data_IF_320612446181
#
_entry.id   IF_320612446181
#
_cell.length_a   1.000
_cell.length_b   1.000
_cell.length_c   1.000
_cell.angle_alpha   90.00
_cell.angle_beta   90.00
_cell.angle_gamma   90.00
#
_symmetry.space_group_name_H-M   'P 1'
#
loop_
_entity.id
_entity.type
_entity.pdbx_description
1 polymer ?
#
# COMPACT_ATOMS: atom_id res chain seq x y z
N UNK A 1 13.47 10.79 -4.44
CA UNK A 1 12.77 10.61 -3.94
C UNK A 1 13.05 9.59 -2.69
N UNK A 2 13.26 9.77 -1.81
CA UNK A 2 13.42 8.86 -0.47
C UNK A 2 12.00 8.09 -0.44
N UNK A 3 11.87 6.51 -0.32
CA UNK A 3 11.04 5.91 0.00
C UNK A 3 10.72 6.17 1.27
N UNK A 4 9.51 6.23 1.87
CA UNK A 4 8.99 6.12 3.57
C UNK A 4 8.17 5.12 3.50
N UNK A 5 9.53 4.21 4.68
CA UNK A 5 8.24 3.31 5.13
C UNK A 5 7.76 3.12 6.22
N UNK A 6 7.10 1.75 6.65
CA UNK A 6 5.96 1.94 7.46
C UNK A 6 6.20 2.34 9.01
N UNK A 7 8.23 2.44 9.42
CA UNK A 7 8.16 2.22 10.19
C UNK A 7 8.57 3.98 10.48
N UNK A 8 8.40 5.11 9.59
CA UNK A 8 8.71 6.49 9.44
C UNK A 8 7.06 6.94 10.02
N UNK A 9 5.90 6.44 9.95
CA UNK A 9 4.77 6.88 9.82
C UNK A 9 4.34 6.05 11.45
N UNK A 10 4.43 5.03 11.70
CA UNK A 10 4.10 4.48 12.81
C UNK A 10 4.60 4.83 14.04
N UNK A 11 3.92 4.98 15.30
CA UNK A 11 4.41 5.09 16.54
C UNK A 11 4.20 3.56 17.25
N UNK A 12 5.14 3.34 17.61
CA UNK A 12 5.48 2.04 19.01
C UNK A 12 5.54 2.55 20.17
N UNK A 13 4.56 1.81 20.98
CA UNK A 13 4.31 2.09 22.52
C UNK A 13 4.75 0.46 22.84
N UNK A 14 5.60 0.00 23.76
CA UNK A 14 5.72 -1.19 24.61
C UNK A 14 4.46 -1.60 25.33
N UNK A 15 3.95 -2.45 25.98
CA UNK A 15 2.76 -3.19 26.51
C UNK A 15 2.78 -1.97 27.72
N UNK A 16 3.87 -1.86 28.67
CA UNK A 16 4.07 -1.02 30.14
C UNK A 16 3.61 0.64 29.14
N UNK A 17 4.33 1.34 28.53
CA UNK A 17 4.03 2.33 27.62
C UNK A 17 2.11 2.45 27.65
N UNK A 18 2.21 1.39 26.37
CA UNK A 18 -0.07 1.79 26.28
C UNK A 18 -0.09 1.41 27.21
N UNK A 19 -0.25 0.77 28.46
CA UNK A 19 -1.22 0.69 29.49
C UNK A 19 -1.38 1.64 30.31
N UNK A 20 -0.32 2.83 30.40
CA UNK A 20 -0.34 4.46 30.63
C UNK A 20 -0.77 5.48 29.98
N UNK A 21 -1.46 4.95 28.75
CA UNK A 21 -1.55 5.86 27.79
C UNK A 21 -3.86 6.56 28.48
N UNK A 22 -3.30 7.48 27.81
CA UNK A 22 -4.77 8.42 28.53
C UNK A 22 -5.83 7.69 27.44
N UNK A 23 -7.20 7.12 27.76
CA UNK A 23 -7.95 7.08 26.56
C UNK A 23 -8.06 7.39 25.16
N UNK A 24 -7.87 9.16 25.50
CA UNK A 24 -7.70 9.90 24.05
C UNK A 24 -6.92 9.37 23.47
N UNK A 25 -5.45 9.10 23.75
CA UNK A 25 -4.34 8.91 23.23
C UNK A 25 -4.58 7.40 22.87
N UNK A 26 -5.04 6.24 23.12
CA UNK A 26 -5.35 5.46 22.51
C UNK A 26 -6.13 5.15 21.43
N UNK A 27 -7.49 6.03 21.74
CA UNK A 27 -8.17 6.62 20.34
C UNK A 27 -7.10 7.10 19.40
N UNK A 28 -6.71 7.96 19.54
CA UNK A 28 -6.07 8.79 18.63
C UNK A 28 -4.99 7.82 17.78
N UNK A 29 -4.19 7.33 18.16
CA UNK A 29 -3.06 5.89 17.88
C UNK A 29 -4.25 4.79 17.00
N UNK A 30 -5.24 4.65 16.86
CA UNK A 30 -6.30 3.34 16.57
C UNK A 30 -6.35 4.21 14.95
N UNK A 31 -7.08 5.58 15.07
CA UNK A 31 -7.54 6.05 14.38
C UNK A 31 -6.46 6.68 13.49
N UNK A 32 -5.33 7.08 13.66
CA UNK A 32 -4.21 7.15 12.89
C UNK A 32 -3.49 5.88 12.16
N UNK A 33 -3.68 4.30 12.53
CA UNK A 33 -3.35 3.23 12.48
C UNK A 33 -4.14 2.99 10.85
N UNK A 34 -5.42 3.01 11.99
CA UNK A 34 -6.58 2.74 10.86
C UNK A 34 -6.36 3.58 9.35
N UNK A 35 -6.11 4.55 9.62
CA UNK A 35 -6.03 6.00 8.86
C UNK A 35 -5.00 5.28 7.31
N UNK A 36 -3.96 5.02 7.73
CA UNK A 36 -2.74 4.18 7.42
C UNK A 36 -3.01 2.77 6.65
N UNK A 37 -3.72 2.33 7.11
CA UNK A 37 -3.90 1.03 6.85
C UNK A 37 -4.81 1.37 5.55
N UNK A 38 -5.49 2.34 5.75
CA UNK A 38 -6.86 2.42 4.09
C UNK A 38 -6.18 2.93 3.31
N UNK A 39 -4.57 3.85 3.85
CA UNK A 39 -4.46 4.45 2.87
C UNK A 39 -2.96 3.37 2.04
N UNK A 40 -2.46 2.44 2.47
CA UNK A 40 -1.77 1.88 2.08
C UNK A 40 -2.71 0.95 1.32
N UNK A 41 -3.69 0.15 1.62
CA UNK A 41 -4.83 -0.66 0.98
C UNK A 41 -5.22 -0.05 -0.39
N UNK A 42 -5.25 1.20 -0.17
CA UNK A 42 -5.46 2.02 -1.61
C UNK A 42 -4.69 2.25 -2.82
N UNK A 43 -3.09 2.42 -2.32
CA UNK A 43 -2.30 2.55 -2.89
C UNK A 43 -2.10 0.94 -3.88
N UNK A 44 -1.69 -0.04 -2.93
CA UNK A 44 -1.90 -0.89 -3.64
C UNK A 44 -2.85 -1.11 -4.49
N UNK A 45 -4.28 -1.25 -4.22
CA UNK A 45 -4.92 -1.12 -5.30
C UNK A 45 -5.28 -0.39 -6.85
N UNK A 46 -4.62 0.93 -6.37
CA UNK A 46 -3.53 1.73 -7.71
C UNK A 46 -3.03 0.86 -8.30
N UNK A 47 -1.82 0.84 -7.97
CA UNK A 47 -0.87 -0.50 -8.38
C UNK A 47 -1.19 -1.89 -8.96
N UNK A 48 -2.36 -2.19 -8.35
CA UNK A 48 -2.61 -3.35 -9.49
C UNK A 48 -3.58 -3.32 -10.85
N UNK A 49 -4.60 -1.66 -10.60
CA UNK A 49 -5.03 -1.11 -11.80
C UNK A 49 -4.19 -0.77 -13.06
N UNK A 50 -2.86 -0.15 -12.39
CA UNK A 50 -2.20 0.55 -13.31
C UNK A 50 -1.11 -0.74 -13.96
N UNK A 51 -0.95 -1.94 -13.09
CA UNK A 51 0.08 -3.02 -13.93
C UNK A 51 -0.98 -3.52 -14.48
N UNK A 52 -2.27 -3.46 -14.41
CA UNK A 52 -3.21 -4.40 -15.95
C UNK A 52 -3.10 -3.36 -16.48
N UNK A 53 -2.41 -2.31 -17.22
CA UNK A 53 -2.58 -1.46 -18.51
C UNK A 53 -1.20 -1.79 -18.89
N UNK A 54 -0.24 -1.81 -17.96
CA UNK A 54 0.92 -1.63 -18.67
C UNK A 54 1.21 -3.59 -19.51
N UNK A 55 0.64 -4.55 -18.62
CA UNK A 55 0.21 -5.89 -19.11
C UNK A 55 -0.41 -5.87 -20.87
N UNK A 56 -1.74 -5.32 -20.53
CA UNK A 56 -2.27 -4.58 -21.80
C UNK A 56 -1.81 -4.55 -23.02
N UNK A 57 -0.71 -3.55 -22.56
CA UNK A 57 -0.14 -2.58 -24.13
C UNK A 57 1.24 -3.84 -24.56
N UNK A 58 1.60 -4.53 -23.74
CA UNK A 58 2.72 -5.53 -23.99
C UNK A 58 1.87 -6.93 -24.93
N UNK A 59 0.69 -7.31 -24.39
CA UNK A 59 -0.07 -8.84 -25.17
C UNK A 59 -0.89 -7.56 -26.56
N UNK A 60 -0.70 -6.54 -26.92
CA UNK A 60 -1.16 -5.93 -28.32
C UNK A 60 -0.43 -5.73 -29.54
N UNK A 61 1.29 -6.27 -28.69
CA UNK A 61 2.16 -6.12 -30.53
C UNK A 61 2.89 -7.72 -30.23
N UNK A 62 2.18 -8.46 -30.17
CA UNK A 62 2.64 -9.78 -30.82
C UNK A 62 2.34 -10.20 -32.21
N UNK A 63 2.85 -9.80 -33.63
CA UNK A 63 2.43 -9.94 -34.67
C UNK A 63 2.65 -11.48 -34.90
N UNK A 64 1.10 -11.84 -35.32
CA UNK A 64 0.75 -13.13 -35.89
C UNK A 64 1.65 -12.77 -36.85
N UNK A 65 2.51 -13.58 -37.59
CA UNK A 65 3.16 -13.54 -38.41
C UNK A 65 2.86 -15.00 -38.93
N UNK A 66 1.74 -15.40 -40.01
CA UNK A 66 1.51 -16.73 -40.39
C UNK A 66 3.00 -17.02 -41.13
N UNK A 67 3.67 -18.29 -40.67
CA UNK A 67 4.71 -18.78 -41.36
C UNK A 67 3.70 -19.91 -42.43
N UNK A 68 4.18 -18.81 -43.69
CA UNK A 68 3.84 -20.04 -44.83
C UNK A 68 5.23 -20.79 -45.28
N UNK A 69 4.79 -21.66 -45.34
CA UNK A 69 5.38 -23.36 -45.68
C UNK A 69 6.65 -22.98 -46.42
#
# INVERSE_FOLDING_TARGET
MDSVAFKDVSVSFSQEEWALLAPSQKKLYRDVMQETFKNLASIEAIWERDSVKVKKVVNVQKPSVPISV
#
